data_IF_721663900022
#
_entry.id   IF_721663900022
#
_cell.length_a   1.000
_cell.length_b   1.000
_cell.length_c   1.000
_cell.angle_alpha   90.00
_cell.angle_beta   90.00
_cell.angle_gamma   90.00
#
_symmetry.space_group_name_H-M   'P 1'
#
loop_
_entity.id
_entity.type
_entity.pdbx_description
1 polymer ?
#
# COMPACT_ATOMS: atom_id res chain seq x y z
N UNK A 1 -10.93 14.38 20.08
CA UNK A 1 -10.70 13.10 20.19
C UNK A 1 -9.21 12.18 20.31
N UNK A 2 -8.74 11.98 21.30
CA UNK A 2 -7.35 10.88 21.31
C UNK A 2 -7.54 10.16 20.78
N UNK A 3 -6.77 9.85 19.96
CA UNK A 3 -6.38 8.50 19.30
C UNK A 3 -6.08 7.68 20.49
N UNK A 4 -6.77 6.47 20.70
CA UNK A 4 -6.71 5.14 21.47
C UNK A 4 -4.88 4.93 21.60
N UNK A 5 -4.39 5.41 22.94
CA UNK A 5 -3.11 5.50 23.29
C UNK A 5 -2.22 4.25 23.31
N UNK A 6 -1.60 3.89 22.01
CA UNK A 6 -1.50 2.33 21.85
C UNK A 6 -0.39 2.51 23.08
N UNK A 7 -0.02 1.58 23.37
CA UNK A 7 0.90 0.81 24.43
C UNK A 7 2.55 1.14 24.06
N UNK A 8 2.59 0.63 22.47
CA UNK A 8 3.56 1.18 21.52
C UNK A 8 3.85 2.44 21.57
N UNK A 9 2.98 3.48 21.89
CA UNK A 9 3.55 4.55 22.12
C UNK A 9 4.31 4.90 23.64
N UNK A 10 4.60 4.04 24.42
CA UNK A 10 4.99 4.42 25.77
C UNK A 10 6.54 3.37 25.79
N UNK A 11 6.76 2.75 24.61
CA UNK A 11 7.72 1.57 24.56
C UNK A 11 8.82 2.29 24.58
N UNK A 12 10.08 2.87 25.76
CA UNK A 12 11.04 3.14 25.60
C UNK A 12 11.99 1.77 25.82
N UNK A 13 13.60 2.37 25.05
CA UNK A 13 14.30 0.27 25.91
C UNK A 13 15.41 1.36 26.52
N UNK A 14 15.01 0.95 28.26
CA UNK A 14 16.15 1.69 29.10
C UNK A 14 17.06 1.32 29.39
N UNK A 15 17.64 -0.05 28.05
CA UNK A 15 18.99 -0.50 28.84
C UNK A 15 18.96 -0.89 27.42
N UNK A 16 19.97 -0.23 26.14
CA UNK A 16 20.05 -0.35 24.79
C UNK A 16 21.69 -1.43 24.62
N UNK A 17 21.02 -2.75 24.22
CA UNK A 17 22.36 -3.33 24.12
C UNK A 17 23.09 -2.76 22.49
N UNK A 18 24.26 -3.12 22.52
CA UNK A 18 25.51 -2.56 21.85
C UNK A 18 25.82 -3.55 20.90
N UNK A 19 25.31 -4.93 20.89
CA UNK A 19 25.23 -5.82 20.23
C UNK A 19 24.41 -5.89 18.55
N UNK A 20 25.15 -6.09 16.94
CA UNK A 20 24.32 -5.79 16.38
C UNK A 20 23.40 -7.00 15.83
N UNK A 21 22.68 -6.81 15.30
CA UNK A 21 21.50 -7.51 15.24
C UNK A 21 21.51 -8.94 14.12
N UNK A 22 22.35 -8.49 13.29
CA UNK A 22 22.87 -9.43 11.94
C UNK A 22 23.98 -10.83 12.90
N UNK A 23 24.26 -10.35 14.43
CA UNK A 23 24.80 -11.12 14.82
C UNK A 23 24.26 -12.27 15.66
N UNK A 24 23.51 -12.08 15.96
CA UNK A 24 22.14 -12.77 16.55
C UNK A 24 21.22 -13.93 16.03
N UNK A 25 20.98 -15.26 16.81
CA UNK A 25 21.08 -16.53 15.93
C UNK A 25 19.11 -16.39 16.18
N UNK A 26 18.74 -16.53 15.31
CA UNK A 26 17.32 -16.43 14.93
C UNK A 26 16.67 -16.39 13.82
N UNK A 27 15.71 -15.72 13.73
CA UNK A 27 14.64 -15.25 12.71
C UNK A 27 14.61 -13.63 12.48
N UNK A 28 13.44 -13.04 11.47
CA UNK A 28 13.32 -11.84 11.11
C UNK A 28 12.53 -11.16 12.44
N UNK A 29 12.10 -12.27 13.09
CA UNK A 29 10.92 -11.67 14.39
C UNK A 29 11.40 -11.40 15.31
N UNK A 30 12.36 -12.73 15.49
CA UNK A 30 13.03 -12.92 17.14
C UNK A 30 14.38 -13.53 16.95
N UNK A 31 14.96 -12.98 17.52
CA UNK A 31 16.69 -13.43 17.82
C UNK A 31 17.05 -13.25 19.12
N UNK A 32 18.06 -14.67 19.30
CA UNK A 32 18.57 -14.50 20.76
C UNK A 32 20.29 -14.10 20.48
N UNK A 33 20.00 -12.80 21.55
CA UNK A 33 21.62 -12.56 21.65
C UNK A 33 22.50 -12.85 22.73
N UNK A 34 23.30 -13.44 22.56
CA UNK A 34 24.53 -14.03 23.54
C UNK A 34 24.79 -13.04 24.37
N UNK A 35 25.14 -11.78 24.34
CA UNK A 35 25.69 -10.47 25.06
C UNK A 35 24.57 -10.09 25.91
N UNK A 36 23.27 -10.10 25.70
CA UNK A 36 22.49 -9.97 26.82
C UNK A 36 21.68 -11.50 27.38
N UNK A 37 22.02 -12.32 27.02
CA UNK A 37 21.33 -13.59 27.27
C UNK A 37 19.73 -13.93 27.23
N UNK A 38 19.15 -12.78 26.07
CA UNK A 38 17.89 -12.36 26.46
C UNK A 38 17.48 -12.60 24.61
N UNK A 39 15.76 -13.24 24.66
CA UNK A 39 15.37 -12.96 23.44
C UNK A 39 15.15 -11.37 23.14
N UNK A 40 15.65 -11.10 21.63
CA UNK A 40 15.71 -9.53 20.72
C UNK A 40 14.30 -9.58 20.36
N UNK A 41 12.96 -9.43 20.25
CA UNK A 41 11.88 -9.48 19.30
C UNK A 41 11.60 -8.00 18.57
N UNK A 42 11.73 -8.36 17.30
CA UNK A 42 11.94 -7.19 16.29
C UNK A 42 10.12 -6.57 16.30
N UNK A 43 9.86 -5.40 16.23
CA UNK A 43 8.24 -5.14 16.58
C UNK A 43 7.81 -4.80 14.85
N UNK A 44 9.17 -4.47 14.47
CA UNK A 44 9.23 -3.87 13.37
C UNK A 44 8.65 -4.49 11.98
N UNK A 45 9.26 -5.96 12.13
CA UNK A 45 8.68 -7.45 12.09
C UNK A 45 7.33 -8.22 12.12
N UNK A 46 6.74 -7.42 13.24
CA UNK A 46 5.51 -7.61 13.74
C UNK A 46 4.08 -6.80 13.31
N UNK A 47 3.09 -7.19 13.08
CA UNK A 47 2.12 -6.75 13.07
C UNK A 47 1.70 -6.00 14.61
N UNK A 48 0.96 -4.49 14.19
CA UNK A 48 0.77 -3.83 15.57
C UNK A 48 -0.18 -4.18 16.51
N UNK A 49 -1.19 -5.34 16.12
CA UNK A 49 -1.44 -6.33 17.62
C UNK A 49 -1.06 -7.37 17.97
N UNK A 50 0.19 -8.10 17.38
CA UNK A 50 1.22 -8.91 17.54
C UNK A 50 1.63 -7.91 18.56
N UNK A 51 2.27 -7.05 18.29
CA UNK A 51 3.61 -6.04 19.39
C UNK A 51 2.76 -5.64 20.21
N UNK A 52 1.75 -5.54 20.13
CA UNK A 52 1.21 -4.97 21.70
C UNK A 52 0.46 -5.77 22.12
N UNK A 53 0.16 -7.36 22.18
CA UNK A 53 -0.53 -8.24 22.56
C UNK A 53 1.35 -8.91 23.27
N UNK A 54 2.30 -8.72 22.87
CA UNK A 54 3.60 -9.01 23.63
C UNK A 54 3.80 -8.41 24.24
N UNK A 55 4.01 -7.00 24.47
CA UNK A 55 3.96 -5.95 25.62
C UNK A 55 3.30 -6.28 26.45
N UNK A 56 1.84 -6.27 26.15
CA UNK A 56 0.91 -6.33 27.50
C UNK A 56 1.38 -7.83 28.57
N UNK A 57 2.04 -9.06 27.46
CA UNK A 57 2.34 -10.42 28.24
C UNK A 57 3.73 -9.77 28.73
N UNK A 58 4.24 -9.37 28.16
CA UNK A 58 5.79 -9.31 29.19
C UNK A 58 5.53 -8.53 30.12
N UNK A 59 6.03 -9.01 30.92
CA UNK A 59 5.67 -8.11 32.66
C UNK A 59 7.28 -7.17 32.61
N UNK A 60 7.66 -6.45 31.90
CA UNK A 60 8.53 -5.30 31.98
C UNK A 60 10.11 -6.17 31.28
N UNK A 61 10.49 -7.59 31.42
CA UNK A 61 11.42 -8.08 31.28
C UNK A 61 11.68 -8.44 29.63
N UNK A 62 11.51 -7.57 28.94
CA UNK A 62 11.72 -7.68 27.29
C UNK A 62 12.81 -6.60 26.88
N UNK A 63 13.60 -7.95 26.02
CA UNK A 63 14.58 -7.35 25.08
C UNK A 63 13.52 -7.08 23.69
N UNK A 64 13.49 -5.26 23.02
CA UNK A 64 12.93 -5.09 21.85
C UNK A 64 14.20 -4.64 21.07
N UNK A 65 13.85 -4.36 19.61
CA UNK A 65 14.45 -4.17 18.38
C UNK A 65 12.81 -3.12 17.51
N UNK A 66 13.11 -1.56 17.13
CA UNK A 66 12.34 -1.31 16.59
C UNK A 66 12.24 0.16 15.98
N UNK A 67 11.77 0.95 14.49
CA UNK A 67 12.36 1.59 13.95
C UNK A 67 11.39 2.37 14.44
N UNK A 68 11.22 4.36 14.53
CA UNK A 68 10.76 4.81 15.16
C UNK A 68 11.01 5.85 13.58
N UNK A 69 9.32 6.43 13.68
CA UNK A 69 9.34 7.22 12.73
C UNK A 69 9.39 8.82 13.14
N UNK A 70 10.14 9.83 12.39
CA UNK A 70 9.76 11.53 12.86
C UNK A 70 8.08 11.53 13.59
N UNK A 71 7.28 11.07 13.27
CA UNK A 71 6.39 11.28 14.30
C UNK A 71 6.13 10.56 15.70
N UNK A 72 6.65 10.17 16.21
CA UNK A 72 7.34 9.25 17.35
C UNK A 72 6.79 7.94 17.22
N UNK A 73 5.65 7.30 16.35
CA UNK A 73 5.14 6.22 16.51
C UNK A 73 6.39 4.98 15.88
N UNK A 74 6.06 3.94 16.36
CA UNK A 74 6.73 2.87 16.42
C UNK A 74 6.30 2.11 14.67
N UNK A 75 7.44 1.34 14.17
CA UNK A 75 6.99 1.15 12.70
C UNK A 75 6.86 -0.55 13.10
N UNK A 76 5.68 -0.72 12.52
CA UNK A 76 5.38 -1.76 12.58
C UNK A 76 5.18 -2.32 10.77
N UNK A 77 4.60 -3.70 10.42
CA UNK A 77 4.43 -4.18 9.69
C UNK A 77 3.38 -3.76 9.01
N UNK A 78 2.29 -4.08 9.34
CA UNK A 78 0.58 -3.62 8.65
C UNK A 78 0.71 -1.85 9.21
N UNK A 79 1.69 -1.26 9.32
CA UNK A 79 1.56 0.39 9.34
C UNK A 79 0.28 0.72 8.98
N UNK A 80 -0.44 1.29 9.71
CA UNK A 80 -1.98 1.88 8.69
C UNK A 80 -1.95 3.25 8.31
N UNK A 81 -0.63 4.12 9.25
CA UNK A 81 -0.67 5.07 8.51
C UNK A 81 0.72 4.94 6.49
N UNK A 82 1.27 3.50 7.00
CA UNK A 82 1.98 3.61 5.46
C UNK A 82 0.73 2.99 4.41
N UNK A 83 0.01 2.33 4.88
CA UNK A 83 -1.23 1.34 4.08
C UNK A 83 -1.91 2.64 3.78
N UNK A 84 -2.42 3.99 3.93
CA UNK A 84 -3.00 4.77 3.69
C UNK A 84 -2.48 5.70 2.76
N UNK A 85 -1.12 5.70 2.94
CA UNK A 85 -0.43 6.75 1.76
C UNK A 85 -0.06 5.85 0.76
N UNK A 86 0.33 4.65 0.79
CA UNK A 86 -0.07 4.27 -0.43
C UNK A 86 -1.05 3.78 -0.84
N UNK A 87 -2.26 3.74 -0.68
CA UNK A 87 -3.40 3.36 -0.99
C UNK A 87 -3.68 4.93 -1.87
N UNK A 88 -3.27 6.24 -0.92
CA UNK A 88 -3.66 7.47 -1.62
C UNK A 88 -2.91 7.74 -2.79
N UNK A 89 -1.71 7.19 -2.98
CA UNK A 89 -1.17 7.11 -4.21
C UNK A 89 -1.51 6.19 -5.48
N UNK A 90 -1.60 5.30 -5.16
CA UNK A 90 -2.35 4.26 -6.26
C UNK A 90 -3.48 4.76 -6.40
N UNK A 91 -4.53 4.94 -5.59
CA UNK A 91 -5.57 5.40 -6.27
C UNK A 91 -5.20 7.00 -7.32
N UNK A 92 -4.90 7.72 -6.85
CA UNK A 92 -4.43 8.68 -8.10
C UNK A 92 -3.88 8.53 -8.88
N UNK A 93 -3.07 7.66 -9.42
CA UNK A 93 -2.35 7.03 -10.50
C UNK A 93 -3.68 6.65 -10.89
N UNK A 94 -4.14 5.29 -10.29
CA UNK A 94 -5.19 4.73 -11.17
C UNK A 94 -6.41 5.41 -11.58
N UNK A 95 -6.97 6.43 -10.90
CA UNK A 95 -8.05 7.14 -11.87
C UNK A 95 -7.28 7.91 -12.93
N UNK A 96 -5.76 8.31 -12.59
CA UNK A 96 -5.66 9.37 -14.37
C UNK A 96 -5.28 8.05 -15.44
N UNK A 97 -5.10 7.01 -15.30
CA UNK A 97 -4.32 5.96 -16.06
C UNK A 97 -6.21 5.48 -16.54
N UNK A 98 -7.13 5.24 -15.66
CA UNK A 98 -8.41 4.65 -16.11
C UNK A 98 -8.80 6.05 -17.16
N UNK A 99 -8.81 6.83 -16.61
CA UNK A 99 -9.77 8.21 -17.24
C UNK A 99 -8.74 8.52 -18.95
N UNK A 100 -7.45 8.55 -19.05
CA UNK A 100 -6.86 8.23 -20.26
C UNK A 100 -7.32 7.21 -21.44
N UNK A 101 -7.54 6.29 -20.67
CA UNK A 101 -7.75 4.57 -21.44
C UNK A 101 -9.24 5.37 -21.98
N UNK A 102 -10.21 5.49 -20.74
CA UNK A 102 -11.62 5.41 -20.45
C UNK A 102 -11.91 6.80 -22.56
N UNK A 103 -10.75 8.25 -22.26
CA UNK A 103 -11.33 9.03 -23.08
C UNK A 103 -10.54 8.32 -24.31
N UNK A 104 -9.43 7.96 -24.36
CA UNK A 104 -9.20 7.52 -25.83
C UNK A 104 -9.97 6.28 -26.51
N UNK A 105 -11.04 5.22 -25.76
CA UNK A 105 -11.31 4.25 -26.44
C UNK A 105 -13.03 4.93 -26.60
N UNK A 106 -13.45 6.41 -25.50
CA UNK A 106 -14.40 7.08 -26.27
C UNK A 106 -14.03 7.84 -27.45
N UNK A 107 -12.89 8.24 -27.79
CA UNK A 107 -13.08 9.06 -29.15
C UNK A 107 -12.62 8.42 -29.96
N UNK A 108 -11.91 6.96 -30.27
CA UNK A 108 -11.87 5.69 -30.80
C UNK A 108 -13.26 5.37 -31.38
N UNK A 109 -13.95 5.51 -30.60
CA UNK A 109 -15.41 4.88 -30.74
C UNK A 109 -16.50 6.17 -31.85
N UNK A 110 -16.19 7.09 -31.39
CA UNK A 110 -16.69 8.01 -31.99
C UNK A 110 -16.33 7.95 -33.49
N UNK A 111 -15.26 8.13 -34.02
CA UNK A 111 -14.46 7.72 -35.08
C UNK A 111 -15.31 6.72 -36.07
N UNK A 112 -15.23 5.57 -35.72
CA UNK A 112 -15.44 4.73 -35.71
C UNK A 112 -17.16 4.52 -36.23
N UNK A 113 -17.86 5.05 -35.77
CA UNK A 113 -19.02 5.27 -35.71
C UNK A 113 -19.46 6.60 -36.70
N UNK A 114 -18.29 7.60 -37.22
CA UNK A 114 -18.41 8.62 -38.30
C UNK A 114 -18.54 8.06 -39.55
N UNK A 115 -17.28 7.34 -39.54
CA UNK A 115 -17.34 6.45 -40.65
C UNK A 115 -17.98 5.52 -41.19
N UNK A 116 -18.40 4.95 -40.59
CA UNK A 116 -20.04 3.72 -41.09
C UNK A 116 -21.26 5.00 -41.40
N UNK A 117 -21.71 5.92 -40.74
CA UNK A 117 -22.58 6.80 -41.07
C UNK A 117 -21.94 7.29 -42.36
N UNK A 118 -20.90 7.86 -42.87
CA UNK A 118 -20.76 7.85 -44.38
C UNK A 118 -20.83 7.09 -45.46
N UNK A 119 -20.58 5.42 -44.55
CA UNK A 119 -20.52 4.45 -45.48
C UNK A 119 -22.24 4.44 -46.01
N UNK A 120 -22.53 4.65 -45.08
CA UNK A 120 -24.42 4.25 -45.23
C UNK A 120 -24.70 5.52 -46.09
N UNK A 121 -24.38 6.63 -46.06
CA UNK A 121 -25.02 8.07 -46.45
C UNK A 121 -24.65 8.16 -48.03
N UNK A 122 -23.24 7.66 -47.95
CA UNK A 122 -22.97 7.51 -49.60
C UNK A 122 -23.29 6.00 -50.47
N UNK A 123 -23.88 4.97 -49.66
CA UNK A 123 -24.63 4.04 -50.26
C UNK A 123 -25.98 4.46 -50.68
N UNK A 124 -26.84 5.15 -49.84
CA UNK A 124 -28.15 5.68 -49.94
C UNK A 124 -28.15 7.01 -51.20
N UNK A 125 -26.89 7.78 -51.59
CA UNK A 125 -26.99 8.64 -52.55
C UNK A 125 -26.72 7.98 -53.93
N UNK A 126 -25.62 6.66 -54.20
CA UNK A 126 -25.79 5.60 -55.06
C UNK A 126 -27.33 5.01 -55.63
N UNK A 127 -28.02 4.44 -54.34
CA UNK A 127 -29.29 3.57 -54.60
C UNK A 127 -30.57 4.77 -55.08
N UNK A 128 -30.46 5.62 -54.87
CA UNK A 128 -31.05 6.98 -55.68
C UNK A 128 -30.63 7.53 -56.58
N UNK A 129 -29.64 7.32 -57.37
CA UNK A 129 -29.20 7.78 -58.51
C UNK A 129 -29.43 6.91 -59.02
N UNK A 130 -29.55 5.62 -58.74
CA UNK A 130 -30.23 4.35 -59.81
C UNK A 130 -31.79 3.92 -60.23
N UNK A 131 -32.00 4.54 -59.13
CA UNK A 131 -33.69 4.74 -59.28
C UNK A 131 -34.23 5.87 -60.69
N UNK A 132 -33.65 6.84 -60.80
CA UNK A 132 -34.26 7.99 -61.64
C UNK A 132 -33.28 7.86 -63.41
N UNK A 133 -32.46 6.97 -63.13
CA UNK A 133 -32.04 6.55 -64.73
C UNK A 133 -32.92 5.48 -65.74
N UNK A 134 -33.95 4.76 -65.03
CA UNK A 134 -34.65 3.87 -65.48
C UNK A 134 -36.03 4.53 -65.88
#
# INVERSE_FOLDING_TARGET
MSRFDSPLNRVTVAAPCSAGWDRMRGNERIRFCEQCSLNVYNLSAMSKSEAETLIMQAEGRLCVRYYRRADGTILTNNCPVGLRALKRRVTKTASGIFAAFASFFAGVGVFSGAEIMKSWLIRADVDAVEYTGN
#
